data_IF_667767230837
#
_entry.id   IF_667767230837
#
_cell.length_a   1.000
_cell.length_b   1.000
_cell.length_c   1.000
_cell.angle_alpha   90.00
_cell.angle_beta   90.00
_cell.angle_gamma   90.00
#
_symmetry.space_group_name_H-M   'P 1'
#
loop_
_entity.id
_entity.type
_entity.pdbx_description
1 polymer ?
#
# COMPACT_ATOMS: atom_id res chain seq x y z
N UNK A 1 -17.65 41.50 42.80
CA UNK A 1 -16.67 41.62 43.91
C UNK A 1 -16.88 40.39 44.55
N UNK A 2 -15.63 39.79 44.86
CA UNK A 2 -15.40 38.71 45.74
C UNK A 2 -15.44 37.20 44.57
N UNK A 3 -14.22 36.41 45.33
CA UNK A 3 -13.03 36.25 45.69
C UNK A 3 -12.29 35.31 45.28
N UNK A 4 -11.25 35.83 45.31
CA UNK A 4 -9.58 34.59 44.54
C UNK A 4 -9.44 33.55 45.20
N UNK A 5 -9.10 32.52 45.01
CA UNK A 5 -7.99 31.48 45.73
C UNK A 5 -7.84 30.49 45.05
N UNK A 6 -6.37 31.19 44.99
CA UNK A 6 -4.88 30.45 44.27
C UNK A 6 -4.57 28.95 45.05
N UNK A 7 -4.39 28.16 44.49
CA UNK A 7 -3.78 27.01 45.18
C UNK A 7 -2.70 26.48 44.08
N UNK A 8 -2.10 27.19 44.25
CA UNK A 8 -0.25 26.77 44.04
C UNK A 8 -0.59 25.34 45.05
N UNK A 9 0.42 24.46 44.61
CA UNK A 9 1.04 23.38 45.62
C UNK A 9 3.06 23.51 45.09
N UNK A 10 3.76 23.28 45.87
CA UNK A 10 5.08 23.30 45.58
C UNK A 10 5.48 22.01 45.59
N UNK A 11 6.82 22.01 44.73
CA UNK A 11 7.57 20.81 44.00
C UNK A 11 8.04 20.20 44.40
N UNK A 12 8.51 18.97 44.57
CA UNK A 12 9.62 18.15 45.58
C UNK A 12 10.73 17.76 44.18
N UNK A 13 11.42 18.16 43.99
CA UNK A 13 13.02 17.76 42.67
C UNK A 13 12.96 17.03 43.57
N UNK A 14 13.69 15.65 43.39
CA UNK A 14 14.85 14.51 43.56
C UNK A 14 15.45 14.74 42.12
N UNK A 15 16.55 15.14 42.01
CA UNK A 15 17.83 15.01 42.01
C UNK A 15 18.95 14.08 41.95
N UNK A 16 19.37 13.80 41.18
CA UNK A 16 21.20 13.43 41.38
C UNK A 16 21.12 12.15 41.61
N UNK A 17 22.04 11.43 40.90
CA UNK A 17 23.37 10.97 40.21
C UNK A 17 23.73 10.15 39.79
N UNK A 18 24.32 9.68 38.16
CA UNK A 18 25.43 9.25 37.34
C UNK A 18 25.76 8.09 37.04
N UNK A 19 26.61 7.07 36.76
CA UNK A 19 27.15 7.89 35.37
C UNK A 19 27.36 6.90 33.92
N UNK A 20 27.52 7.83 32.67
CA UNK A 20 28.33 6.80 31.66
C UNK A 20 28.93 5.58 31.72
N UNK A 21 28.41 4.86 30.16
CA UNK A 21 29.41 4.28 29.00
C UNK A 21 28.91 4.34 28.12
N UNK A 22 29.87 5.72 27.29
CA UNK A 22 30.18 5.84 26.11
C UNK A 22 30.65 4.67 25.20
N UNK A 23 30.09 4.18 24.43
CA UNK A 23 30.67 3.13 23.53
C UNK A 23 30.80 4.21 22.25
N UNK A 24 31.73 4.91 21.54
CA UNK A 24 31.57 5.52 20.42
C UNK A 24 32.41 4.88 19.75
N UNK A 25 31.63 4.08 18.95
CA UNK A 25 32.33 3.11 17.73
C UNK A 25 32.58 4.29 16.44
N UNK A 26 33.45 5.34 16.16
CA UNK A 26 33.39 5.67 15.44
C UNK A 26 34.07 4.97 14.05
N UNK A 27 33.38 4.91 13.50
CA UNK A 27 33.37 4.22 11.65
C UNK A 27 33.44 5.50 10.11
N UNK A 28 34.12 6.35 10.81
CA UNK A 28 34.70 7.53 9.78
C UNK A 28 35.29 6.87 8.50
N UNK A 29 35.34 7.23 7.15
CA UNK A 29 35.69 5.94 6.07
C UNK A 29 37.22 6.07 6.16
N UNK A 30 37.56 5.11 4.85
CA UNK A 30 38.77 5.73 4.40
C UNK A 30 38.72 4.90 2.82
N UNK A 31 38.52 5.37 2.12
CA UNK A 31 38.93 5.24 0.36
C UNK A 31 40.66 3.99 0.97
N UNK A 32 40.14 3.21 -0.27
CA UNK A 32 40.96 1.74 0.16
C UNK A 32 40.75 1.27 -0.99
N UNK A 33 41.36 1.49 -2.10
CA UNK A 33 40.95 0.58 -3.62
C UNK A 33 42.25 -0.67 -3.09
N UNK A 34 41.81 -2.05 -3.36
CA UNK A 34 42.61 -2.88 -3.51
C UNK A 34 41.57 -3.96 -4.26
N UNK A 35 42.29 -4.41 -5.59
CA UNK A 35 41.99 -5.18 -7.09
C UNK A 35 42.22 -6.58 -6.51
N UNK A 36 41.21 -7.24 -6.01
CA UNK A 36 41.04 -9.08 -6.67
C UNK A 36 40.20 -9.52 -6.97
N UNK A 37 39.98 -9.64 -8.60
CA UNK A 37 40.08 -10.85 -9.30
C UNK A 37 39.09 -12.12 -8.58
N UNK A 38 37.94 -11.94 -9.20
CA UNK A 38 37.67 -13.50 -9.75
C UNK A 38 37.11 -14.36 -9.45
N UNK A 39 36.20 -14.49 -8.56
CA UNK A 39 35.46 -16.20 -9.86
C UNK A 39 34.20 -15.73 -10.18
N UNK A 40 34.00 -16.48 -11.31
CA UNK A 40 33.33 -16.42 -12.27
C UNK A 40 32.69 -18.00 -12.28
N UNK A 41 31.81 -18.37 -11.28
CA UNK A 41 31.38 -20.02 -11.99
C UNK A 41 29.35 -19.31 -11.96
N UNK A 42 29.37 -20.01 -13.03
CA UNK A 42 28.78 -21.05 -14.12
C UNK A 42 27.39 -21.32 -13.57
N UNK A 43 26.33 -20.59 -13.93
CA UNK A 43 25.25 -21.02 -14.15
C UNK A 43 25.15 -22.26 -14.93
N UNK A 44 24.03 -23.03 -14.50
CA UNK A 44 23.47 -24.11 -15.89
C UNK A 44 22.73 -23.59 -16.21
N UNK A 45 22.65 -23.17 -17.46
CA UNK A 45 21.27 -23.13 -18.59
C UNK A 45 21.06 -24.66 -18.86
N UNK A 46 19.68 -24.71 -17.78
CA UNK A 46 18.72 -25.41 -18.18
C UNK A 46 18.06 -25.45 -19.78
N UNK A 47 18.55 -25.72 -20.66
CA UNK A 47 17.83 -26.14 -21.92
C UNK A 47 17.29 -27.52 -22.32
N UNK A 48 15.73 -27.19 -22.23
CA UNK A 48 15.10 -28.35 -22.90
C UNK A 48 14.57 -27.79 -23.95
N UNK A 49 15.08 -28.40 -24.90
CA UNK A 49 14.49 -28.72 -26.49
C UNK A 49 13.98 -29.92 -26.34
N UNK A 50 13.02 -29.87 -27.71
CA UNK A 50 12.34 -30.89 -28.58
C UNK A 50 10.96 -31.41 -27.32
N UNK A 51 9.84 -31.81 -27.88
CA UNK A 51 9.21 -31.67 -29.32
C UNK A 51 7.92 -31.40 -29.64
N UNK A 52 7.74 -30.40 -30.73
CA UNK A 52 6.32 -30.65 -31.66
C UNK A 52 5.75 -31.98 -31.65
N UNK A 53 4.48 -32.26 -31.22
CA UNK A 53 4.01 -33.24 -31.54
C UNK A 53 2.63 -32.53 -31.83
N UNK A 54 2.16 -32.39 -33.40
CA UNK A 54 0.66 -32.55 -34.32
C UNK A 54 -0.12 -33.92 -34.51
N UNK A 55 -0.97 -33.91 -33.92
CA UNK A 55 -1.42 -34.62 -35.69
C UNK A 55 -2.99 -34.58 -36.02
N UNK A 56 -3.17 -34.29 -37.02
CA UNK A 56 -3.96 -34.12 -37.82
C UNK A 56 -4.36 -35.38 -38.64
N UNK A 57 -5.48 -35.04 -38.31
CA UNK A 57 -6.19 -35.94 -39.56
C UNK A 57 -7.64 -35.80 -40.10
N UNK A 58 -7.65 -34.64 -40.59
CA UNK A 58 -8.29 -35.02 -41.95
C UNK A 58 -9.40 -36.33 -42.05
N UNK A 59 -10.68 -35.74 -41.86
CA UNK A 59 -11.87 -36.79 -42.37
C UNK A 59 -13.22 -35.98 -42.40
N UNK A 60 -13.27 -35.84 -43.80
CA UNK A 60 -14.35 -35.23 -44.45
C UNK A 60 -15.19 -36.14 -44.42
N UNK A 61 -16.33 -36.47 -44.43
CA UNK A 61 -17.39 -36.68 -45.82
C UNK A 61 -18.49 -35.71 -45.78
N UNK A 62 -18.69 -35.62 -46.77
CA UNK A 62 -19.95 -35.07 -48.39
C UNK A 62 -20.96 -35.17 -48.30
N UNK A 63 -21.50 -33.83 -48.95
CA UNK A 63 -23.07 -33.61 -49.20
C UNK A 63 -24.07 -34.01 -48.01
N UNK A 64 -24.98 -32.59 -48.06
CA UNK A 64 -25.78 -31.95 -48.76
C UNK A 64 -27.53 -32.28 -48.47
N UNK A 65 -28.58 -31.67 -48.72
CA UNK A 65 -28.92 -30.00 -48.25
C UNK A 65 -30.25 -29.88 -47.69
N UNK A 66 -30.34 -29.06 -47.30
CA UNK A 66 -32.08 -28.29 -47.07
C UNK A 66 -32.04 -28.46 -45.81
N UNK A 67 -32.72 -27.75 -44.69
CA UNK A 67 -33.94 -27.04 -43.85
C UNK A 67 -33.98 -26.02 -43.42
N UNK A 68 -33.48 -25.01 -43.77
CA UNK A 68 -33.40 -23.87 -42.82
C UNK A 68 -34.64 -23.62 -41.96
N UNK A 69 -34.27 -23.75 -40.54
CA UNK A 69 -34.66 -22.82 -39.58
C UNK A 69 -34.87 -21.15 -40.08
N UNK A 70 -35.76 -20.78 -40.36
CA UNK A 70 -36.11 -19.35 -39.99
C UNK A 70 -35.94 -18.84 -38.84
N UNK A 71 -34.69 -18.23 -38.22
CA UNK A 71 -34.32 -17.41 -36.75
C UNK A 71 -35.82 -16.59 -36.55
N UNK A 72 -36.03 -17.11 -35.78
CA UNK A 72 -37.89 -16.15 -35.06
C UNK A 72 -36.76 -14.91 -34.33
N UNK A 73 -37.12 -13.88 -34.77
CA UNK A 73 -36.46 -12.64 -34.55
C UNK A 73 -37.21 -12.59 -32.86
N UNK A 74 -36.46 -13.35 -31.68
CA UNK A 74 -37.02 -13.11 -30.18
C UNK A 74 -35.17 -12.66 -29.71
N UNK A 75 -35.01 -11.16 -30.32
CA UNK A 75 -33.74 -10.75 -29.64
C UNK A 75 -34.27 -10.64 -28.18
N UNK A 76 -33.79 -10.97 -27.40
CA UNK A 76 -33.56 -11.12 -26.12
C UNK A 76 -32.61 -9.73 -25.99
N UNK A 77 -32.86 -8.64 -25.11
CA UNK A 77 -31.60 -8.01 -25.59
C UNK A 77 -30.26 -8.81 -24.66
N UNK A 78 -29.16 -9.00 -25.50
CA UNK A 78 -28.01 -9.27 -24.82
C UNK A 78 -27.75 -8.51 -23.66
N UNK A 79 -27.46 -8.54 -22.34
CA UNK A 79 -27.41 -8.13 -21.18
C UNK A 79 -25.90 -7.48 -21.04
N UNK A 80 -26.10 -6.37 -21.70
CA UNK A 80 -24.25 -5.81 -22.55
C UNK A 80 -23.18 -6.76 -21.11
N UNK A 81 -22.66 -7.30 -21.45
CA UNK A 81 -21.24 -8.32 -21.12
C UNK A 81 -20.53 -7.09 -19.82
N UNK A 82 -20.42 -7.01 -18.23
CA UNK A 82 -19.62 -6.09 -17.96
C UNK A 82 -18.69 -5.58 -18.52
N UNK A 83 -17.90 -4.39 -18.91
CA UNK A 83 -17.16 -3.80 -19.36
C UNK A 83 -16.08 -4.75 -18.67
N UNK A 84 -14.90 -5.56 -19.17
CA UNK A 84 -14.06 -6.00 -18.56
C UNK A 84 -12.79 -5.27 -17.99
N UNK A 85 -13.08 -4.09 -18.50
CA UNK A 85 -12.15 -2.67 -17.66
C UNK A 85 -12.47 -1.82 -16.74
N UNK A 86 -13.85 -1.92 -16.51
CA UNK A 86 -14.32 -1.36 -15.40
C UNK A 86 -13.83 -2.76 -13.78
N UNK A 87 -14.02 -3.93 -14.24
CA UNK A 87 -13.98 -5.14 -13.54
C UNK A 87 -12.40 -4.48 -13.01
N UNK A 88 -11.67 -4.81 -14.05
CA UNK A 88 -10.27 -4.60 -13.93
C UNK A 88 -9.95 -3.69 -12.47
N UNK A 89 -10.54 -2.32 -13.40
CA UNK A 89 -9.98 -0.95 -12.47
C UNK A 89 -10.09 -1.07 -10.98
N UNK A 90 -11.73 -1.54 -10.31
CA UNK A 90 -12.39 -2.01 -9.66
C UNK A 90 -11.37 -2.72 -8.79
N UNK A 91 -10.80 -4.13 -9.65
CA UNK A 91 -10.16 -5.25 -8.96
C UNK A 91 -9.10 -4.67 -8.33
N UNK A 92 -8.26 -3.53 -9.45
CA UNK A 92 -7.27 -2.76 -8.78
C UNK A 92 -7.34 -1.90 -7.45
N UNK A 93 -8.54 -0.76 -7.49
CA UNK A 93 -9.02 -0.15 -6.31
C UNK A 93 -9.06 -0.70 -4.98
N UNK A 94 -9.85 -1.73 -5.17
CA UNK A 94 -10.09 -3.02 -3.83
C UNK A 94 -8.73 -3.67 -3.41
N UNK A 95 -7.79 -3.88 -4.33
CA UNK A 95 -6.69 -4.60 -4.23
C UNK A 95 -5.61 -3.20 -3.11
N UNK A 96 -5.56 -2.05 -3.58
CA UNK A 96 -5.20 -1.15 -3.01
C UNK A 96 -5.56 -0.56 -1.66
N UNK A 97 -6.77 -1.02 -1.60
CA UNK A 97 -7.94 -0.26 -0.67
C UNK A 97 -6.99 -1.12 0.65
N UNK A 98 -7.00 -2.83 0.17
CA UNK A 98 -6.43 -3.75 1.17
C UNK A 98 -4.87 -3.49 1.38
N UNK A 99 -4.07 -2.63 0.49
CA UNK A 99 -2.80 -2.98 0.86
C UNK A 99 -2.64 -1.82 1.86
N UNK A 100 -3.13 -0.12 1.80
CA UNK A 100 -3.64 0.90 2.89
C UNK A 100 -3.78 -0.12 3.95
N UNK A 101 -4.70 -0.74 4.06
CA UNK A 101 -5.18 -0.93 5.41
C UNK A 101 -4.57 -1.88 6.80
N UNK A 102 -3.69 -2.43 5.35
CA UNK A 102 -2.38 -3.44 6.00
C UNK A 102 -1.53 -2.68 6.55
N UNK A 103 -0.89 -1.75 5.19
CA UNK A 103 0.08 -0.73 6.39
C UNK A 103 -0.24 0.45 7.17
N UNK A 104 -1.59 0.66 7.19
CA UNK A 104 -1.97 1.48 8.19
C UNK A 104 -1.83 1.10 9.70
N UNK A 105 -2.32 -0.44 10.01
CA UNK A 105 -1.92 -1.47 10.98
C UNK A 105 -0.55 -1.26 11.71
N UNK A 106 0.44 -1.54 10.05
CA UNK A 106 1.53 -2.11 10.83
C UNK A 106 1.94 0.26 11.37
N UNK A 107 1.64 0.81 11.03
CA UNK A 107 2.07 1.87 11.75
C UNK A 107 1.40 2.31 13.16
N UNK A 108 -0.20 2.05 13.70
CA UNK A 108 -0.68 1.70 14.86
C UNK A 108 -1.91 0.41 14.19
N UNK A 109 -2.14 -0.50 15.32
CA UNK A 109 -3.06 -1.56 15.23
C UNK A 109 -4.16 -1.19 15.52
N UNK A 110 -4.50 0.17 16.08
CA UNK A 110 -5.90 0.29 15.64
C UNK A 110 -6.28 1.35 14.28
N UNK A 111 -5.46 1.55 13.28
CA UNK A 111 -5.92 1.83 12.24
C UNK A 111 -5.91 1.08 10.72
N UNK A 112 -6.27 1.55 9.69
CA UNK A 112 -6.88 0.45 8.73
C UNK A 112 -8.23 -0.42 9.22
N UNK A 113 -8.79 0.32 9.61
CA UNK A 113 -10.18 -0.06 8.91
C UNK A 113 -10.92 0.68 8.03
N UNK A 114 -12.19 0.23 7.62
CA UNK A 114 -12.90 0.77 6.13
C UNK A 114 -12.57 2.15 6.07
N UNK A 115 -13.27 2.99 7.08
CA UNK A 115 -13.28 4.52 7.31
C UNK A 115 -12.37 4.92 7.11
N UNK A 116 -10.98 4.62 7.43
CA UNK A 116 -8.98 5.15 7.35
C UNK A 116 -9.08 5.24 5.83
N UNK A 117 -9.78 4.58 5.14
CA UNK A 117 -10.21 5.23 3.61
C UNK A 117 -10.32 6.61 2.76
N UNK A 118 -11.39 6.74 3.52
CA UNK A 118 -11.41 7.79 2.91
C UNK A 118 -10.90 9.40 3.74
N UNK A 119 -10.72 9.04 4.90
CA UNK A 119 -9.25 9.45 5.80
C UNK A 119 -8.09 9.58 4.78
N UNK A 120 -7.80 8.80 4.55
CA UNK A 120 -6.54 8.96 3.48
C UNK A 120 -6.86 9.44 2.32
N UNK A 121 -7.85 9.59 1.54
CA UNK A 121 -8.44 10.50 0.54
C UNK A 121 -7.98 12.31 0.67
N UNK A 122 -8.72 11.88 1.80
CA UNK A 122 -8.54 13.25 2.53
C UNK A 122 -7.15 13.72 2.50
N UNK A 123 -6.41 13.19 3.15
CA UNK A 123 -5.23 13.50 3.93
C UNK A 123 -4.63 13.87 2.74
N UNK A 124 -4.59 13.17 1.41
CA UNK A 124 -3.40 12.95 -0.05
C UNK A 124 -4.51 14.24 -0.60
N UNK A 125 -5.99 14.82 -0.39
CA UNK A 125 -5.74 16.27 -0.86
C UNK A 125 -5.19 17.49 -0.58
N UNK A 126 -5.15 16.97 0.95
CA UNK A 126 -4.60 18.54 2.03
C UNK A 126 -2.85 18.02 1.52
N UNK A 127 -2.04 16.47 0.79
CA UNK A 127 -0.91 16.88 0.81
C UNK A 127 -0.39 17.53 -0.33
N UNK A 128 -1.53 16.93 -1.24
CA UNK A 128 -1.12 17.98 -2.91
C UNK A 128 -1.32 19.51 -2.71
N UNK A 129 -2.15 19.72 -1.64
CA UNK A 129 -2.84 21.37 -1.38
C UNK A 129 -1.29 22.22 -0.22
N UNK A 130 -0.56 20.81 0.03
CA UNK A 130 0.46 21.99 1.20
C UNK A 130 0.41 22.36 2.27
N UNK A 131 -0.76 21.98 2.77
CA UNK A 131 -1.44 22.21 4.25
C UNK A 131 -0.45 23.03 4.87
N UNK A 132 -0.31 23.47 6.08
CA UNK A 132 0.25 23.71 7.42
C UNK A 132 0.28 22.91 8.34
N UNK A 133 1.00 22.41 8.63
CA UNK A 133 1.09 21.27 10.19
C UNK A 133 0.90 19.65 9.60
N UNK A 134 1.13 19.30 8.08
CA UNK A 134 -0.12 17.81 7.71
C UNK A 134 0.42 16.61 8.53
N UNK A 135 1.36 16.14 9.48
CA UNK A 135 1.22 14.97 10.63
C UNK A 135 0.54 15.64 11.25
N UNK A 136 0.40 16.71 11.89
CA UNK A 136 -0.42 16.91 13.16
C UNK A 136 -2.07 16.88 12.49
N UNK A 137 -2.40 17.43 11.37
CA UNK A 137 -3.73 17.08 10.41
C UNK A 137 -4.15 15.38 10.61
N UNK A 138 -2.98 14.64 10.04
CA UNK A 138 -3.10 13.42 9.69
C UNK A 138 -3.39 12.64 11.35
N UNK A 139 -2.61 12.92 12.34
CA UNK A 139 -2.65 12.10 13.70
C UNK A 139 -4.11 12.65 14.22
N UNK A 140 -4.33 13.79 13.95
CA UNK A 140 -6.12 14.05 14.14
C UNK A 140 -7.17 13.51 13.82
N UNK A 141 -6.75 13.53 11.95
CA UNK A 141 -7.67 12.98 11.38
C UNK A 141 -7.94 11.54 11.35
N UNK A 142 -6.79 10.66 12.15
CA UNK A 142 -7.38 9.32 12.05
C UNK A 142 -7.21 8.82 13.26
N UNK A 143 -6.75 9.65 14.33
CA UNK A 143 -7.55 9.42 15.81
C UNK A 143 -9.15 9.48 15.80
N UNK A 144 -9.69 8.68 16.92
CA UNK A 144 -10.83 7.94 17.17
C UNK A 144 -11.48 8.74 18.38
N UNK A 145 -12.47 8.52 19.07
CA UNK A 145 -12.96 8.56 20.54
C UNK A 145 -12.35 8.29 21.33
N UNK A 146 -11.62 6.99 20.69
CA UNK A 146 -11.14 5.50 21.85
C UNK A 146 -9.39 5.64 21.83
N UNK A 147 -8.91 5.97 20.50
CA UNK A 147 -7.64 5.69 20.43
C UNK A 147 -7.10 6.93 19.81
N UNK A 148 -5.91 7.25 20.22
CA UNK A 148 -5.07 8.83 19.89
C UNK A 148 -4.24 8.36 19.45
N UNK A 149 -3.91 8.64 17.36
CA UNK A 149 -2.56 8.66 16.87
C UNK A 149 -1.87 9.87 17.63
N UNK A 150 -0.64 9.42 17.50
CA UNK A 150 0.55 10.61 17.46
C UNK A 150 0.96 11.61 16.51
N UNK A 151 1.61 12.61 16.43
CA UNK A 151 2.27 13.47 15.63
C UNK A 151 3.06 12.70 14.48
N UNK A 152 4.06 11.78 15.50
CA UNK A 152 4.79 10.92 14.85
C UNK A 152 4.60 9.76 14.22
N UNK A 153 3.31 9.22 14.52
CA UNK A 153 2.56 8.31 13.60
C UNK A 153 1.82 9.04 12.42
N UNK A 154 1.28 10.17 12.59
CA UNK A 154 0.62 11.22 11.66
C UNK A 154 2.05 11.57 10.85
N UNK A 155 3.23 11.73 10.59
CA UNK A 155 4.27 11.76 10.10
C UNK A 155 4.78 10.11 8.89
N UNK A 156 4.24 8.87 9.40
CA UNK A 156 5.01 7.87 9.51
C UNK A 156 3.48 7.92 8.23
N UNK A 157 2.24 7.82 8.51
CA UNK A 157 0.96 7.94 7.99
C UNK A 157 1.23 8.57 6.49
N UNK A 158 1.92 10.33 6.84
CA UNK A 158 1.70 11.04 5.72
C UNK A 158 3.20 10.50 4.56
N UNK A 159 3.97 9.88 5.12
CA UNK A 159 5.30 9.51 4.34
C UNK A 159 4.52 7.78 3.63
N UNK A 160 4.12 7.24 4.45
CA UNK A 160 2.64 6.24 3.39
C UNK A 160 2.36 6.34 2.52
N UNK A 161 1.14 7.37 2.57
CA UNK A 161 0.38 7.68 1.78
C UNK A 161 0.80 8.54 0.35
N UNK A 162 2.15 9.52 0.96
CA UNK A 162 2.62 9.98 -0.01
C UNK A 162 3.57 9.02 -1.47
N UNK A 163 3.57 7.88 -0.72
CA UNK A 163 4.86 6.98 -1.46
C UNK A 163 3.87 5.94 -2.05
N UNK A 164 2.90 5.94 -1.92
CA UNK A 164 2.27 4.30 -2.37
C UNK A 164 0.68 4.77 -2.50
N UNK A 165 0.04 6.01 -1.89
CA UNK A 165 -1.15 5.64 -1.75
C UNK A 165 -1.80 7.25 -2.47
N UNK A 166 -1.45 8.33 -2.57
CA UNK A 166 -1.32 9.69 -3.06
C UNK A 166 -0.83 9.38 -4.30
N UNK A 167 -1.59 9.09 -5.85
CA UNK A 167 -1.74 8.93 -7.27
C UNK A 167 -2.69 8.46 -7.64
#
# INVERSE_FOLDING_TARGET
>A
MRQTLSTRRPGVLVALLTPCVALLLAGCGSDGTDKTAQDRSTAPRTSATATAQSPDPDATPDESPSASPRPTDDTLPADPAPDASEQVDEAFRAARAVALQGNLRYIDPALGAPEDIDKADAQCADLQRNVANPDQLAARRFSTGNHKVTTADGKRINTLLSNTYCG
#
